data_IF_085244097968
#
_entry.id   IF_085244097968
#
_cell.length_a   1.000
_cell.length_b   1.000
_cell.length_c   1.000
_cell.angle_alpha   90.00
_cell.angle_beta   90.00
_cell.angle_gamma   90.00
#
_symmetry.space_group_name_H-M   'P 1'
#
loop_
_entity.id
_entity.type
_entity.pdbx_description
1 polymer ?
#
# COMPACT_ATOMS: atom_id res chain seq x y z
N UNK A 1 16.47 -35.77 -20.45
CA UNK A 1 15.03 -35.76 -19.73
C UNK A 1 14.98 -34.82 -18.78
N UNK A 2 14.47 -33.52 -18.76
CA UNK A 2 14.41 -32.14 -17.80
C UNK A 2 13.39 -32.79 -16.84
N UNK A 3 13.72 -32.57 -15.88
CA UNK A 3 13.09 -32.56 -14.44
C UNK A 3 13.09 -31.43 -13.76
N UNK A 4 13.07 -30.12 -14.23
CA UNK A 4 12.51 -29.15 -13.21
C UNK A 4 11.58 -29.45 -11.93
N UNK A 5 12.69 -29.76 -11.18
CA UNK A 5 12.00 -29.96 -9.59
C UNK A 5 11.30 -28.44 -9.12
N UNK A 6 10.15 -28.42 -9.25
CA UNK A 6 9.44 -27.08 -8.70
C UNK A 6 9.44 -27.19 -7.49
N UNK A 7 10.17 -26.39 -6.91
CA UNK A 7 10.73 -26.37 -5.36
C UNK A 7 9.84 -25.53 -4.84
N UNK A 8 8.84 -26.90 -4.11
CA UNK A 8 7.98 -26.57 -3.15
C UNK A 8 8.12 -26.36 -2.14
N UNK A 9 8.56 -25.18 -1.66
CA UNK A 9 9.02 -24.57 -0.57
C UNK A 9 7.44 -24.90 0.06
N UNK A 10 7.65 -25.88 1.18
CA UNK A 10 6.74 -25.34 2.60
C UNK A 10 6.73 -24.12 2.96
N UNK A 11 5.64 -23.18 2.29
CA UNK A 11 5.63 -22.15 3.29
C UNK A 11 4.29 -22.65 4.54
N UNK A 12 4.90 -23.10 5.71
CA UNK A 12 4.53 -23.15 6.67
C UNK A 12 3.55 -21.57 7.09
N UNK A 13 2.29 -21.31 6.28
CA UNK A 13 1.35 -20.08 6.66
C UNK A 13 1.36 -19.92 7.96
N UNK A 14 2.14 -19.51 8.57
CA UNK A 14 2.60 -19.48 10.31
C UNK A 14 3.29 -18.23 10.55
N UNK A 15 2.53 -17.63 11.66
CA UNK A 15 3.00 -17.31 12.97
C UNK A 15 3.22 -15.84 13.33
N UNK A 16 2.76 -14.74 12.03
CA UNK A 16 2.51 -13.26 12.01
C UNK A 16 1.65 -13.33 10.88
N UNK A 17 0.37 -13.88 11.29
CA UNK A 17 -0.43 -13.27 10.24
C UNK A 17 -1.14 -12.01 10.86
N UNK A 18 -0.82 -11.07 10.07
CA UNK A 18 -0.98 -9.62 9.57
C UNK A 18 -2.55 -9.40 9.25
N UNK A 19 -3.11 -9.05 10.60
CA UNK A 19 -4.73 -8.23 10.75
C UNK A 19 -4.92 -7.36 9.82
N UNK A 20 -6.06 -7.78 8.91
CA UNK A 20 -6.62 -6.50 8.45
C UNK A 20 -6.09 -5.10 8.65
N UNK A 21 -6.78 -4.67 9.91
CA UNK A 21 -6.62 -3.63 10.81
C UNK A 21 -4.82 -3.13 10.74
N UNK A 22 -4.13 -3.86 11.14
CA UNK A 22 -2.59 -3.38 10.80
C UNK A 22 -2.32 -3.32 9.65
N UNK A 23 -2.93 -3.93 8.43
CA UNK A 23 -2.82 -3.88 6.78
C UNK A 23 -3.17 -2.37 7.20
N UNK A 24 -4.15 -1.75 7.29
CA UNK A 24 -4.61 -0.33 6.95
C UNK A 24 -3.99 0.67 7.69
N UNK A 25 -3.37 0.29 8.82
CA UNK A 25 -2.81 0.79 9.40
C UNK A 25 -1.52 1.26 8.99
N UNK A 26 -0.78 0.46 8.06
CA UNK A 26 0.40 0.29 7.16
C UNK A 26 0.08 1.71 6.14
N UNK A 27 -1.18 1.03 5.65
CA UNK A 27 -1.38 2.13 4.42
C UNK A 27 -1.74 3.53 4.78
N UNK A 28 -2.05 3.76 5.92
CA UNK A 28 -2.21 5.18 6.63
C UNK A 28 -0.79 6.04 6.79
N UNK A 29 0.38 4.41 7.17
CA UNK A 29 1.54 4.94 7.57
C UNK A 29 2.55 5.75 5.95
N UNK A 30 1.86 5.10 5.39
CA UNK A 30 2.67 5.23 3.88
C UNK A 30 1.83 6.85 3.62
N UNK A 31 0.94 6.55 3.22
CA UNK A 31 -0.05 8.14 3.14
C UNK A 31 1.03 9.20 4.18
N UNK A 32 1.45 9.16 5.47
CA UNK A 32 1.82 10.28 5.91
C UNK A 32 3.34 10.27 5.45
N UNK A 33 3.87 9.12 5.42
CA UNK A 33 5.80 9.02 5.21
C UNK A 33 5.50 10.01 3.48
N UNK A 34 4.44 9.47 2.71
CA UNK A 34 4.36 10.23 1.18
C UNK A 34 3.88 11.76 1.60
N UNK A 35 3.48 12.35 2.21
CA UNK A 35 3.30 13.58 2.85
C UNK A 35 4.11 14.27 3.28
N UNK A 36 4.87 13.43 4.05
CA UNK A 36 6.10 14.39 4.66
C UNK A 36 7.16 14.33 3.89
N UNK A 37 7.53 13.32 2.89
CA UNK A 37 8.46 13.52 1.86
C UNK A 37 8.07 14.22 0.95
N UNK A 38 6.81 14.68 0.66
CA UNK A 38 6.49 15.69 -0.31
C UNK A 38 6.52 17.15 -0.19
N UNK A 39 6.37 17.53 1.25
CA UNK A 39 6.74 18.78 1.81
C UNK A 39 8.10 18.81 1.95
N UNK A 40 9.06 17.67 2.48
CA UNK A 40 10.25 18.20 2.44
C UNK A 40 11.26 18.26 1.38
N UNK A 41 10.75 17.45 0.02
CA UNK A 41 10.82 17.86 -1.46
C UNK A 41 10.57 19.45 -1.99
N UNK A 42 9.26 19.63 -1.88
CA UNK A 42 8.67 20.90 -2.14
C UNK A 42 9.41 22.48 -1.17
N UNK A 43 9.78 22.16 0.48
CA UNK A 43 10.84 23.20 1.20
C UNK A 43 11.92 22.87 0.33
N UNK A 44 12.51 21.82 -0.66
CA UNK A 44 13.83 21.95 -0.82
C UNK A 44 13.95 22.53 -2.66
N UNK A 45 12.79 22.98 -3.05
CA UNK A 45 12.69 23.80 -3.89
C UNK A 45 12.16 22.76 -5.37
N UNK A 46 12.20 21.76 -4.80
CA UNK A 46 11.54 20.81 -6.13
C UNK A 46 10.01 21.02 -6.34
N UNK A 47 9.86 21.20 -7.23
CA UNK A 47 8.38 21.49 -8.28
C UNK A 47 8.07 19.87 -8.65
N UNK A 48 6.84 19.09 -7.49
CA UNK A 48 6.62 17.88 -7.98
C UNK A 48 5.23 17.75 -8.93
N UNK A 49 5.33 17.30 -9.90
CA UNK A 49 4.12 16.87 -10.60
C UNK A 49 3.25 15.73 -9.52
N UNK A 50 1.89 15.78 -10.25
CA UNK A 50 1.07 14.63 -9.43
C UNK A 50 1.64 13.42 -9.11
N UNK A 51 1.79 12.81 -10.66
CA UNK A 51 2.78 11.59 -10.94
C UNK A 51 3.34 11.38 -9.82
N UNK A 52 4.14 11.70 -9.21
CA UNK A 52 5.48 12.16 -8.27
C UNK A 52 5.36 11.41 -7.29
N UNK A 53 3.83 11.94 -6.75
CA UNK A 53 3.16 11.43 -5.52
C UNK A 53 2.76 10.25 -5.34
N UNK A 54 2.23 9.23 -6.37
CA UNK A 54 2.02 8.38 -6.76
C UNK A 54 3.31 7.44 -6.76
N UNK A 55 3.93 7.78 -7.22
CA UNK A 55 5.72 7.14 -7.65
C UNK A 55 6.36 6.71 -6.41
N UNK A 56 6.08 8.03 -5.21
CA UNK A 56 6.49 8.06 -3.88
C UNK A 56 5.91 7.15 -3.11
N UNK A 57 4.57 6.95 -3.01
CA UNK A 57 3.66 6.25 -2.39
C UNK A 57 3.69 4.76 -2.75
N UNK A 58 3.58 4.37 -4.24
CA UNK A 58 3.94 3.09 -4.56
C UNK A 58 5.23 2.70 -4.10
N UNK A 59 6.47 3.56 -4.36
CA UNK A 59 8.09 2.76 -3.80
C UNK A 59 7.80 2.48 -2.33
N UNK A 60 7.23 3.51 -1.54
CA UNK A 60 7.07 2.92 -0.13
C UNK A 60 6.19 1.63 0.05
N UNK A 61 5.21 1.57 -0.38
CA UNK A 61 4.70 0.52 -0.70
C UNK A 61 5.17 -0.87 -0.62
N UNK A 62 5.75 -0.44 -2.03
CA UNK A 62 6.57 -1.74 -2.68
C UNK A 62 7.94 -1.86 -1.63
N UNK A 63 8.22 -1.17 -0.50
CA UNK A 63 9.39 -1.53 -0.05
C UNK A 63 8.70 -2.51 1.46
N UNK A 64 7.82 -1.58 1.55
CA UNK A 64 6.90 -2.30 3.20
C UNK A 64 6.42 -3.37 3.06
N UNK A 65 5.48 -3.49 1.83
CA UNK A 65 5.37 -5.02 1.56
C UNK A 65 6.44 -6.08 1.02
N UNK A 66 7.27 -5.39 0.83
CA UNK A 66 8.65 -6.59 0.33
C UNK A 66 9.44 -7.00 1.32
N UNK A 67 9.69 -5.49 2.53
CA UNK A 67 10.33 -6.30 3.33
C UNK A 67 9.77 -6.78 4.57
N UNK A 68 8.14 -6.59 4.77
CA UNK A 68 7.64 -7.16 5.56
C UNK A 68 7.23 -8.43 5.25
N UNK A 69 7.91 -9.19 4.32
CA UNK A 69 7.12 -10.08 3.31
C UNK A 69 5.36 -9.94 3.55
N UNK A 70 5.19 -9.04 3.33
CA UNK A 70 3.22 -9.11 3.40
C UNK A 70 2.31 -9.41 2.48
N UNK A 71 1.54 -10.85 2.62
CA UNK A 71 1.03 -11.15 1.81
C UNK A 71 -0.08 -10.81 1.36
N UNK A 72 -0.94 -10.69 -0.04
CA UNK A 72 -2.38 -9.79 0.34
C UNK A 72 -3.35 -10.64 0.77
N UNK A 73 -2.95 -12.13 -0.02
CA UNK A 73 -3.97 -13.24 -0.10
C UNK A 73 -4.09 -13.82 1.62
N UNK A 74 -2.76 -13.72 2.49
CA UNK A 74 -3.38 -14.17 3.37
C UNK A 74 -3.68 -13.34 4.16
N UNK A 75 -3.92 -12.14 4.26
CA UNK A 75 -4.56 -11.17 4.82
C UNK A 75 -6.34 -11.04 4.24
N UNK A 76 -6.48 -11.64 3.06
CA UNK A 76 -7.95 -11.65 2.81
C UNK A 76 -8.55 -12.80 3.20
N UNK A 77 -8.07 -14.00 3.21
CA UNK A 77 -7.78 -15.61 4.20
C UNK A 77 -8.76 -15.47 5.51
N UNK A 78 -8.01 -14.32 6.33
CA UNK A 78 -9.15 -13.51 7.58
C UNK A 78 -10.34 -13.02 7.37
N UNK A 79 -10.70 -12.59 6.14
CA UNK A 79 -12.05 -11.86 6.23
C UNK A 79 -13.00 -13.15 5.31
N UNK A 80 -11.97 -13.76 4.39
CA UNK A 80 -13.14 -14.45 3.32
C UNK A 80 -12.21 -15.57 3.46
N UNK A 81 -12.89 -17.00 3.87
CA UNK A 81 -12.61 -18.35 3.76
C UNK A 81 -12.63 -18.84 2.45
N UNK A 82 -11.51 -18.94 1.57
CA UNK A 82 -11.24 -18.84 0.10
C UNK A 82 -9.29 -18.98 0.52
N UNK A 83 -9.62 -20.16 -0.11
CA UNK A 83 -8.25 -20.49 -0.15
C UNK A 83 -7.21 -20.46 -1.57
N UNK A 84 -6.49 -19.28 -1.54
CA UNK A 84 -5.99 -18.60 -2.12
C UNK A 84 -4.61 -19.01 -2.65
N UNK A 85 -4.88 -19.95 -3.58
CA UNK A 85 -3.21 -20.82 -3.82
C UNK A 85 -2.14 -20.24 -5.48
N UNK A 86 -2.27 -18.80 -4.63
CA UNK A 86 -1.55 -17.94 -5.75
C UNK A 86 0.30 -17.91 -4.87
N UNK A 87 1.29 -17.40 -5.82
CA UNK A 87 2.50 -17.28 -5.71
C UNK A 87 2.70 -16.14 -4.65
N UNK A 88 3.24 -16.44 -3.51
CA UNK A 88 4.16 -15.13 -2.41
C UNK A 88 4.24 -14.12 -3.09
N UNK A 89 4.89 -14.20 -4.19
CA UNK A 89 5.37 -12.22 -5.05
C UNK A 89 4.24 -11.85 -5.41
N UNK A 90 3.52 -12.39 -5.96
CA UNK A 90 2.25 -11.74 -6.53
C UNK A 90 1.15 -11.40 -5.15
N UNK A 91 1.22 -11.73 -3.86
CA UNK A 91 0.57 -11.77 -2.68
C UNK A 91 1.06 -10.27 -2.54
N UNK A 92 2.45 -10.33 -2.30
CA UNK A 92 3.28 -9.24 -1.93
C UNK A 92 3.18 -8.17 -2.50
N UNK A 93 2.77 -8.27 -3.90
CA UNK A 93 2.60 -7.43 -5.46
C UNK A 93 1.33 -6.67 -4.92
N UNK A 94 0.31 -7.50 -5.02
CA UNK A 94 -0.73 -6.80 -4.64
C UNK A 94 -0.92 -6.50 -3.15
N UNK A 95 -0.07 -6.43 -2.19
CA UNK A 95 -0.22 -5.69 -0.85
C UNK A 95 0.38 -4.37 -1.41
N UNK A 96 1.36 -4.58 -1.89
CA UNK A 96 1.94 -3.06 -2.02
C UNK A 96 1.26 -1.82 -3.35
N UNK A 97 0.11 -2.76 -4.39
CA UNK A 97 -0.69 -1.81 -4.96
C UNK A 97 -1.93 -1.67 -4.12
N UNK A 98 -2.30 -2.24 -3.07
CA UNK A 98 -3.34 -2.22 -2.24
C UNK A 98 -3.04 -0.40 -1.15
N UNK A 99 -1.50 -0.88 -0.75
CA UNK A 99 -1.42 -0.07 0.50
C UNK A 99 -1.07 1.47 -0.46
N UNK A 100 -0.40 1.49 -1.37
CA UNK A 100 -0.14 2.54 -2.40
C UNK A 100 -1.29 3.29 -2.96
N UNK A 101 -2.62 2.58 -3.25
CA UNK A 101 -4.09 3.05 -3.39
C UNK A 101 -4.80 3.43 -2.28
N UNK A 102 -4.02 3.04 -1.06
CA UNK A 102 -4.82 3.44 -0.12
C UNK A 102 -4.65 5.06 0.50
N UNK A 103 -3.62 4.76 -0.19
CA UNK A 103 -2.63 6.94 0.11
C UNK A 103 -3.94 7.50 -0.86
N UNK A 104 -4.06 7.61 -2.29
CA UNK A 104 -5.20 8.28 -2.87
C UNK A 104 -6.76 7.89 -2.15
N UNK A 105 -7.00 6.91 -1.86
CA UNK A 105 -8.45 6.63 -1.69
C UNK A 105 -9.31 7.02 0.07
N UNK A 106 -8.37 7.27 0.55
CA UNK A 106 -8.70 7.86 1.81
C UNK A 106 -8.33 9.24 1.72
N UNK A 107 -7.59 9.84 1.02
CA UNK A 107 -7.88 11.51 0.70
C UNK A 107 -9.06 11.54 -0.23
N UNK A 108 -9.43 10.90 -1.25
CA UNK A 108 -10.24 10.71 -2.13
C UNK A 108 -11.95 10.86 -0.98
N UNK A 109 -11.62 9.78 -0.16
CA UNK A 109 -12.69 9.56 0.66
C UNK A 109 -13.09 11.20 1.58
N UNK A 110 -12.21 11.26 2.10
CA UNK A 110 -11.85 12.80 3.18
C UNK A 110 -12.61 13.96 2.02
N UNK A 111 -11.69 13.73 0.96
CA UNK A 111 -12.33 14.91 -0.19
C UNK A 111 -13.60 15.06 -0.36
N UNK A 112 -14.72 13.51 -0.30
CA UNK A 112 -16.03 13.77 -0.91
C UNK A 112 -16.82 13.66 0.64
N UNK A 113 -16.20 13.47 1.86
CA UNK A 113 -16.57 13.60 3.10
C UNK A 113 -16.63 15.29 3.71
N UNK A 114 -15.33 15.83 3.25
CA UNK A 114 -15.29 17.38 3.28
C UNK A 114 -15.08 17.96 2.05
N UNK A 115 -16.35 17.82 1.01
CA UNK A 115 -16.71 18.41 0.16
C UNK A 115 -15.95 20.03 0.21
N UNK A 116 -15.43 20.86 -0.43
CA UNK A 116 -15.07 22.48 0.26
C UNK A 116 -16.27 22.89 -0.14
N UNK A 117 -16.99 23.39 0.69
CA UNK A 117 -18.52 24.47 0.84
C UNK A 117 -17.91 25.52 -0.10
N UNK A 118 -18.29 25.72 -1.55
CA UNK A 118 -18.46 26.68 -2.31
C UNK A 118 -18.72 27.81 -1.52
N UNK A 119 -17.22 28.61 -1.41
CA UNK A 119 -18.15 30.26 -0.30
C UNK A 119 -17.04 30.45 0.66
N UNK A 120 -15.99 29.71 0.32
CA UNK A 120 -14.55 30.26 1.50
C UNK A 120 -13.42 30.77 0.15
N UNK A 121 -13.64 31.79 0.15
CA UNK A 121 -12.47 32.76 -0.61
C UNK A 121 -11.10 32.47 -0.18
N UNK A 122 -10.57 32.38 -1.23
CA UNK A 122 -8.79 32.17 -0.87
C UNK A 122 -8.64 33.29 -0.10
N UNK A 123 -7.74 32.95 1.12
CA UNK A 123 -7.16 34.55 1.71
C UNK A 123 -6.04 33.95 2.46
N UNK A 124 -4.77 34.01 1.29
CA UNK A 124 -3.79 33.84 1.74
C UNK A 124 -2.94 32.38 2.26
#
# INVERSE_FOLDING_TARGET
>A
MNRLSYLHIPYRRGELGMNVSSFLTLAIVVEVMTGITKSVLVKLGVQLKDWVDQAISLAFSVMLAAFGKIDFFAIIDEILPVDFNFPIVLGIIMSALVLSRGSNAVHDILKRLNPPHEGQTRIW
#
